data_IF_414840361185
#
_entry.id   IF_414840361185
#
_cell.length_a   1.000
_cell.length_b   1.000
_cell.length_c   1.000
_cell.angle_alpha   90.00
_cell.angle_beta   90.00
_cell.angle_gamma   90.00
#
_symmetry.space_group_name_H-M   'P 1'
#
loop_
_entity.id
_entity.type
_entity.pdbx_description
1 polymer ?
#
# COMPACT_ATOMS: atom_id res chain seq x y z
N UNK A 1 18.30 -11.04 19.71
CA UNK A 1 19.10 -10.31 18.90
C UNK A 1 18.46 -9.66 17.65
N UNK A 2 18.59 -8.00 17.97
CA UNK A 2 17.66 -7.22 17.36
C UNK A 2 16.82 -7.66 16.08
N UNK A 3 15.41 -8.16 15.88
CA UNK A 3 14.47 -7.97 14.75
C UNK A 3 14.39 -6.55 14.35
N UNK A 4 15.31 -6.19 13.28
CA UNK A 4 15.62 -5.43 12.16
C UNK A 4 14.16 -5.05 11.78
N UNK A 5 13.50 -3.90 12.49
CA UNK A 5 11.82 -3.85 11.90
C UNK A 5 12.15 -3.85 10.92
N UNK A 6 11.56 -4.67 10.14
CA UNK A 6 11.15 -5.27 8.29
C UNK A 6 10.54 -4.17 8.11
N UNK A 7 10.80 -2.83 7.71
CA UNK A 7 10.54 -1.92 6.87
C UNK A 7 9.86 -2.47 5.81
N UNK A 8 8.64 -2.87 5.73
CA UNK A 8 7.71 -3.83 4.60
C UNK A 8 7.65 -2.31 3.83
N UNK A 9 7.67 -1.76 2.88
CA UNK A 9 6.88 -0.68 2.10
C UNK A 9 5.96 -1.44 1.33
N UNK A 10 4.91 -0.63 1.25
CA UNK A 10 3.78 -1.11 1.27
C UNK A 10 3.22 -0.26 -0.54
N UNK A 11 3.11 -0.82 -1.28
CA UNK A 11 2.87 -0.64 -2.74
C UNK A 11 1.27 -0.15 -2.68
N UNK A 12 0.58 0.32 -3.50
CA UNK A 12 -1.21 0.42 -3.66
C UNK A 12 -1.19 1.57 -4.78
N UNK A 13 -2.49 1.46 -5.73
CA UNK A 13 -3.33 1.77 -6.53
C UNK A 13 -3.51 3.20 -5.85
N UNK A 14 -3.76 4.56 -6.57
CA UNK A 14 -4.35 5.14 -6.14
C UNK A 14 -5.39 5.95 -7.40
N UNK A 15 -6.59 6.48 -7.24
CA UNK A 15 -7.31 6.86 -8.34
C UNK A 15 -7.95 8.41 -7.71
N UNK A 16 -8.44 9.40 -8.77
CA UNK A 16 -8.51 10.53 -8.52
C UNK A 16 -9.49 10.39 -7.05
N UNK A 17 -9.47 12.26 -6.26
CA UNK A 17 -10.46 11.95 -4.98
C UNK A 17 -12.11 11.97 -5.35
N UNK A 18 -12.34 12.55 -6.79
CA UNK A 18 -14.07 12.22 -6.77
C UNK A 18 -14.37 11.17 -7.65
N UNK A 19 -13.88 9.74 -7.93
CA UNK A 19 -13.45 9.04 -8.05
C UNK A 19 -15.12 8.06 -7.79
N UNK A 20 -16.02 7.74 -7.94
CA UNK A 20 -17.11 7.60 -7.59
C UNK A 20 -16.88 5.75 -6.97
N UNK A 21 -17.23 5.75 -5.62
CA UNK A 21 -17.23 4.30 -5.15
C UNK A 21 -17.30 3.08 -5.77
N UNK A 22 -18.12 2.63 -6.30
CA UNK A 22 -18.51 1.81 -7.39
C UNK A 22 -17.08 1.22 -8.15
N UNK A 23 -16.57 2.53 -8.69
CA UNK A 23 -15.53 2.84 -9.62
C UNK A 23 -14.21 2.08 -8.81
N UNK A 24 -14.36 2.07 -7.61
CA UNK A 24 -12.87 2.07 -6.64
C UNK A 24 -13.32 0.79 -6.36
N UNK A 25 -14.63 0.39 -6.10
CA UNK A 25 -14.67 -1.01 -5.64
C UNK A 25 -14.41 -2.08 -6.99
N UNK A 26 -15.05 -1.64 -8.22
CA UNK A 26 -15.03 -2.95 -8.82
C UNK A 26 -13.05 -2.53 -9.28
N UNK A 27 -12.51 -1.84 -9.17
CA UNK A 27 -10.63 -1.56 -9.84
C UNK A 27 -10.06 -2.46 -8.59
N UNK A 28 -10.83 -2.41 -7.29
CA UNK A 28 -10.49 -3.30 -5.78
C UNK A 28 -10.41 -4.91 -5.95
N UNK A 29 -11.51 -4.78 -7.03
CA UNK A 29 -11.99 -6.52 -7.00
C UNK A 29 -11.38 -6.96 -8.02
N UNK A 30 -11.05 -6.45 -9.46
CA UNK A 30 -10.80 -6.73 -10.22
C UNK A 30 -8.94 -6.98 -10.20
N UNK A 31 -8.54 -6.02 -9.13
CA UNK A 31 -6.91 -6.29 -8.38
C UNK A 31 -6.90 -7.53 -7.97
N UNK A 32 -7.83 -7.45 -7.13
CA UNK A 32 -7.64 -8.86 -6.16
C UNK A 32 -7.86 -10.23 -7.14
N UNK A 33 -8.43 -9.81 -7.79
CA UNK A 33 -8.13 -11.29 -8.92
C UNK A 33 -7.02 -11.53 -9.61
N UNK A 34 -6.23 -10.81 -10.17
CA UNK A 34 -5.11 -10.22 -10.78
C UNK A 34 -4.11 -11.06 -9.73
N UNK A 35 -4.00 -10.12 -8.62
CA UNK A 35 -2.84 -10.60 -7.36
C UNK A 35 -3.23 -12.06 -6.95
N UNK A 36 -4.46 -12.99 -7.64
CA UNK A 36 -4.15 -14.27 -7.20
C UNK A 36 -3.78 -14.96 -8.21
N UNK A 37 -3.61 -14.60 -9.81
CA UNK A 37 -2.86 -15.17 -10.73
C UNK A 37 -1.22 -15.63 -10.38
N UNK A 38 -1.08 -16.92 -10.48
CA UNK A 38 0.32 -17.50 -9.99
C UNK A 38 1.37 -16.75 -11.18
N UNK A 39 1.25 -16.23 -12.41
CA UNK A 39 2.26 -15.83 -13.16
C UNK A 39 2.38 -14.14 -12.71
N UNK A 40 1.23 -13.47 -11.56
CA UNK A 40 1.47 -12.47 -11.23
C UNK A 40 2.11 -12.68 -10.20
N UNK A 41 1.83 -13.59 -9.40
CA UNK A 41 2.17 -13.96 -7.99
C UNK A 41 3.52 -14.40 -8.31
N UNK A 42 4.54 -14.81 -8.86
CA UNK A 42 5.73 -15.22 -9.60
C UNK A 42 6.52 -13.88 -9.91
N UNK A 43 6.14 -13.32 -10.69
CA UNK A 43 6.73 -11.99 -11.50
C UNK A 43 6.91 -10.68 -9.79
N UNK A 44 6.17 -10.55 -9.23
CA UNK A 44 5.66 -9.92 -7.59
C UNK A 44 7.14 -10.58 -7.12
N UNK A 45 7.17 -11.82 -6.58
CA UNK A 45 8.06 -12.29 -6.12
C UNK A 45 9.38 -12.00 -6.64
N UNK A 46 9.61 -12.12 -8.00
CA UNK A 46 11.02 -12.18 -8.52
C UNK A 46 11.37 -10.75 -8.00
N UNK A 47 10.65 -10.16 -7.96
CA UNK A 47 10.61 -8.16 -8.17
C UNK A 47 10.85 -8.58 -6.11
N UNK A 48 10.94 -8.94 -5.67
CA UNK A 48 10.86 -9.15 -4.07
C UNK A 48 9.55 -8.21 -3.26
N UNK A 49 8.52 -8.35 -4.40
CA UNK A 49 7.39 -8.13 -3.61
C UNK A 49 6.20 -8.86 -3.28
N UNK A 50 5.66 -8.72 -2.46
CA UNK A 50 4.27 -10.14 -2.03
C UNK A 50 3.04 -9.24 -2.13
N UNK A 51 1.78 -10.14 -2.86
CA UNK A 51 0.63 -9.48 -3.88
C UNK A 51 0.04 -9.52 -2.53
N UNK A 52 -0.37 -8.19 -2.22
CA UNK A 52 -0.79 -7.25 -1.17
C UNK A 52 -2.91 -8.25 -1.04
N UNK A 53 -3.16 -8.09 -0.21
CA UNK A 53 -4.53 -8.34 0.40
C UNK A 53 -5.20 -7.47 0.97
N UNK A 54 -6.46 -7.10 1.09
CA UNK A 54 -7.25 -6.12 2.08
C UNK A 54 -8.33 -5.53 1.31
N UNK A 55 -8.53 -4.35 1.58
CA UNK A 55 -9.76 -3.60 1.27
C UNK A 55 -8.79 -2.07 1.01
N UNK A 56 -9.52 -1.14 -0.30
CA UNK A 56 -9.43 0.11 -0.77
C UNK A 56 -9.61 0.73 0.65
N UNK A 57 -10.24 0.56 1.73
CA UNK A 57 -10.67 1.19 2.98
C UNK A 57 -9.60 1.31 4.05
N UNK A 58 -9.03 -0.42 3.63
CA UNK A 58 -7.99 -0.85 5.24
C UNK A 58 -6.75 0.25 4.23
N UNK A 59 -6.31 0.15 2.94
CA UNK A 59 -4.99 1.09 2.38
C UNK A 59 -5.04 2.23 2.52
N UNK A 60 -6.67 2.98 2.57
CA UNK A 60 -6.45 4.02 3.36
C UNK A 60 -6.23 4.93 4.33
N UNK A 61 -6.74 4.03 4.93
CA UNK A 61 -6.13 4.02 6.43
C UNK A 61 -4.66 3.68 6.80
N UNK A 62 -4.15 2.62 6.41
CA UNK A 62 -2.38 2.46 6.32
C UNK A 62 -1.92 4.29 5.89
N UNK A 63 -2.49 4.57 4.91
CA UNK A 63 -1.71 5.97 4.10
C UNK A 63 -1.78 6.88 5.15
N UNK A 64 -2.82 6.76 5.48
CA UNK A 64 -3.51 8.10 6.66
C UNK A 64 -2.50 7.84 8.24
N UNK A 65 -2.48 6.84 8.03
CA UNK A 65 -1.34 6.33 9.63
C UNK A 65 0.08 6.90 9.53
N UNK A 66 0.42 6.57 8.44
CA UNK A 66 1.94 6.63 7.69
C UNK A 66 2.24 7.33 7.67
N UNK A 67 1.88 8.47 6.99
CA UNK A 67 1.28 10.02 6.63
C UNK A 67 1.64 11.01 7.62
N UNK A 68 0.50 10.15 9.09
CA UNK A 68 0.68 10.73 10.32
C UNK A 68 2.06 10.46 10.66
N UNK A 69 2.65 9.34 10.89
CA UNK A 69 3.93 9.13 11.75
C UNK A 69 5.35 9.37 10.80
N UNK A 70 5.31 9.53 9.30
CA UNK A 70 6.12 10.54 9.05
C UNK A 70 6.48 11.97 9.51
N UNK A 71 5.22 12.74 8.79
CA UNK A 71 4.81 14.15 9.43
C UNK A 71 5.55 14.51 11.02
N UNK A 72 5.36 13.43 11.88
CA UNK A 72 5.84 13.62 12.99
C UNK A 72 7.15 13.12 13.47
N UNK A 73 7.89 12.51 12.31
CA UNK A 73 9.21 12.11 12.85
C UNK A 73 10.32 13.29 11.83
N UNK A 74 9.45 13.88 10.57
CA UNK A 74 10.10 15.16 10.16
C UNK A 74 10.32 16.31 10.83
N UNK A 75 9.28 16.21 11.69
CA UNK A 75 9.20 17.77 12.52
C UNK A 75 9.88 17.28 13.79
N UNK A 76 10.37 16.42 14.49
CA UNK A 76 11.59 16.25 15.23
C UNK A 76 12.29 15.88 15.04
N UNK A 77 12.69 15.59 13.56
CA UNK A 77 13.96 15.62 13.30
C UNK A 77 14.44 17.68 12.89
N UNK A 78 13.65 17.75 12.12
CA UNK A 78 14.08 19.18 11.94
C UNK A 78 14.25 18.86 10.35
N UNK A 79 13.95 17.99 9.92
CA UNK A 79 13.96 17.59 8.49
C UNK A 79 13.44 18.37 7.53
N UNK A 80 13.95 19.56 6.71
CA UNK A 80 13.42 20.52 6.15
C UNK A 80 13.97 20.15 4.33
N UNK A 81 12.70 19.82 3.59
CA UNK A 81 13.68 20.15 2.09
C UNK A 81 14.44 21.46 1.72
#
# INVERSE_FOLDING_TARGET
>A
MAEGRAATRRTGLFAPAQTPPAVVERLNRELGEVLRMDDVRAKLADGGAVAGKGSAAEFARFVQTESARYAAIVKAANIKE
#
